data_IF_289311861443
#
_entry.id   IF_289311861443
#
_cell.length_a   1.000
_cell.length_b   1.000
_cell.length_c   1.000
_cell.angle_alpha   90.00
_cell.angle_beta   90.00
_cell.angle_gamma   90.00
#
_symmetry.space_group_name_H-M   'P 1'
#
loop_
_entity.id
_entity.type
_entity.pdbx_description
1 polymer ?
#
# COMPACT_ATOMS: atom_id res chain seq x y z
N UNK A 1 -2.44 12.77 -21.74
CA UNK A 1 -2.28 11.46 -20.95
C UNK A 1 -3.33 11.55 -20.08
N UNK A 2 -3.76 11.03 -19.40
CA UNK A 2 -4.63 10.97 -18.14
C UNK A 2 -3.99 10.09 -16.82
N UNK A 3 -4.17 11.15 -15.88
CA UNK A 3 -3.06 10.58 -14.67
C UNK A 3 -4.43 10.65 -13.52
N UNK A 4 -4.27 9.34 -12.41
CA UNK A 4 -5.07 9.95 -11.33
C UNK A 4 -4.57 8.58 -10.09
N UNK A 5 -5.40 8.52 -8.95
CA UNK A 5 -4.85 7.46 -7.81
C UNK A 5 -5.92 6.81 -7.83
N UNK A 6 -6.22 5.69 -7.79
CA UNK A 6 -6.06 4.29 -7.46
C UNK A 6 -5.95 3.38 -5.77
N UNK A 7 -7.87 3.31 -5.13
CA UNK A 7 -7.15 2.95 -3.95
C UNK A 7 -8.34 1.33 -3.90
N UNK A 8 -7.88 0.81 -3.29
CA UNK A 8 -8.47 -0.25 -2.75
C UNK A 8 -8.68 -0.41 -1.26
N UNK A 9 -10.29 -0.63 -1.37
CA UNK A 9 -10.86 -0.52 0.00
C UNK A 9 -12.13 -1.40 0.52
N UNK A 10 -11.42 -2.52 1.15
CA UNK A 10 -12.69 -3.29 1.84
C UNK A 10 -12.70 -3.21 3.17
N UNK A 11 -14.08 -3.28 3.52
CA UNK A 11 -14.10 -3.51 5.01
C UNK A 11 -14.08 -4.38 5.33
N UNK A 12 -13.13 -4.85 7.14
CA UNK A 12 -13.19 -6.20 7.45
C UNK A 12 -14.56 -5.71 8.67
N UNK A 13 -14.54 -6.77 9.38
CA UNK A 13 -15.98 -6.63 10.42
C UNK A 13 -15.24 -5.27 11.63
N UNK A 14 -13.89 -5.46 11.96
CA UNK A 14 -13.13 -4.44 12.89
C UNK A 14 -12.34 -3.14 12.13
N UNK A 15 -12.71 -3.08 10.87
CA UNK A 15 -11.75 -1.94 10.38
C UNK A 15 -12.45 -1.22 9.05
N UNK A 16 -12.62 0.03 8.98
CA UNK A 16 -13.50 0.64 8.16
C UNK A 16 -12.74 1.35 6.83
N UNK A 17 -12.00 0.98 5.97
CA UNK A 17 -11.13 1.01 5.05
C UNK A 17 -11.64 2.00 4.12
N UNK A 18 -12.74 1.83 3.80
CA UNK A 18 -14.20 2.81 2.90
C UNK A 18 -13.65 3.98 3.45
N UNK A 19 -13.94 4.14 4.79
CA UNK A 19 -13.67 5.48 5.80
C UNK A 19 -12.51 6.09 5.46
N UNK A 20 -11.34 5.14 5.44
CA UNK A 20 -9.82 5.46 5.65
C UNK A 20 -9.84 5.96 3.67
N UNK A 21 -10.34 5.15 2.97
CA UNK A 21 -10.16 5.73 1.31
C UNK A 21 -10.39 6.96 1.18
N UNK A 22 -11.47 7.23 1.74
CA UNK A 22 -12.27 8.79 1.51
C UNK A 22 -11.55 9.43 1.95
N UNK A 23 -11.30 9.63 3.32
CA UNK A 23 -10.17 10.76 3.91
C UNK A 23 -9.29 10.94 2.43
N UNK A 24 -8.04 9.26 2.54
CA UNK A 24 -7.25 9.47 1.29
C UNK A 24 -7.63 10.31 0.19
N UNK A 25 -8.51 9.70 -0.20
CA UNK A 25 -9.03 10.72 -1.46
C UNK A 25 -8.99 12.38 -1.21
N UNK A 26 -9.40 12.86 -0.50
CA UNK A 26 -9.70 14.75 -0.17
C UNK A 26 -8.33 14.66 0.09
N UNK A 27 -7.12 14.22 0.82
CA UNK A 27 -5.96 14.28 0.79
C UNK A 27 -5.21 14.61 -0.82
N UNK A 28 -5.52 13.34 -0.99
CA UNK A 28 -4.80 13.08 -2.77
C UNK A 28 -5.23 14.61 -3.55
N UNK A 29 -6.53 14.89 -2.91
CA UNK A 29 -6.86 15.77 -4.00
C UNK A 29 -6.45 17.30 -3.68
N UNK A 30 -6.09 17.34 -2.42
CA UNK A 30 -5.36 18.34 -1.70
C UNK A 30 -4.11 18.45 -2.28
N UNK A 31 -3.35 17.81 -2.10
CA UNK A 31 -2.33 17.84 -2.14
C UNK A 31 -1.17 17.67 -3.94
N UNK A 32 -2.37 16.71 -4.70
CA UNK A 32 -1.86 15.93 -6.12
C UNK A 32 -2.37 16.82 -6.86
N UNK A 33 -3.78 17.03 -6.47
CA UNK A 33 -4.66 17.51 -7.06
C UNK A 33 -5.05 16.91 -8.91
N UNK A 34 -5.30 15.63 -8.28
CA UNK A 34 -5.96 14.63 -9.41
C UNK A 34 -6.58 13.83 -9.11
N UNK A 35 -7.84 13.21 -10.19
CA UNK A 35 -8.61 12.20 -10.23
C UNK A 35 -8.52 11.17 -8.96
N UNK A 36 -9.40 10.60 -8.15
CA UNK A 36 -9.46 9.25 -7.57
C UNK A 36 -10.42 8.30 -7.71
N UNK A 37 -9.94 7.09 -7.97
CA UNK A 37 -10.79 5.88 -8.21
C UNK A 37 -10.46 5.27 -6.88
N UNK A 38 -12.04 4.68 -6.42
CA UNK A 38 -11.86 3.43 -4.97
C UNK A 38 -11.84 2.09 -5.90
N UNK A 39 -11.91 0.86 -5.68
CA UNK A 39 -11.93 -0.36 -5.52
C UNK A 39 -13.10 -1.16 -4.72
N UNK A 40 -13.86 -0.95 -4.27
CA UNK A 40 -14.91 -1.69 -3.42
C UNK A 40 -15.80 -2.89 -3.81
N UNK A 41 -16.05 -3.55 -2.31
CA UNK A 41 -17.64 -4.37 -3.00
C UNK A 41 -18.84 -3.95 -1.97
N UNK A 42 -18.72 -2.12 -1.56
CA UNK A 42 -19.83 -1.67 -0.79
C UNK A 42 -20.80 -1.78 -1.81
N UNK A 43 -22.16 -1.54 -1.19
CA UNK A 43 -22.75 -0.70 -2.09
C UNK A 43 -22.71 0.70 -2.94
N UNK A 44 -22.94 0.76 -4.49
CA UNK A 44 -22.46 1.60 -4.99
C UNK A 44 -22.92 3.33 -4.66
N UNK A 45 -23.83 3.67 -3.98
CA UNK A 45 -25.02 4.21 -2.65
C UNK A 45 -24.15 4.43 -1.85
N UNK A 46 -23.50 3.97 -1.52
CA UNK A 46 -22.68 4.03 0.27
C UNK A 46 -22.38 6.13 -0.04
N UNK A 47 -22.57 6.75 1.07
CA UNK A 47 -22.53 8.10 0.78
C UNK A 47 -20.98 8.66 1.06
N UNK A 48 -20.27 7.57 1.76
CA UNK A 48 -18.76 7.81 1.33
C UNK A 48 -18.15 7.58 -0.17
N UNK A 49 -18.54 7.07 -0.94
CA UNK A 49 -18.28 7.01 -2.24
C UNK A 49 -18.31 8.27 -3.07
N UNK A 50 -19.51 9.15 -2.75
CA UNK A 50 -19.37 10.44 -3.73
C UNK A 50 -18.25 11.11 -3.57
N UNK A 51 -17.29 10.87 -2.54
CA UNK A 51 -16.09 11.52 -2.88
C UNK A 51 -14.96 11.22 -3.70
N UNK A 52 -15.10 10.58 -4.27
CA UNK A 52 -14.26 9.17 -5.40
C UNK A 52 -14.60 10.19 -6.70
N UNK A 53 -14.31 10.19 -8.07
CA UNK A 53 -14.37 10.49 -9.19
C UNK A 53 -15.17 9.48 -10.21
N UNK A 54 -14.41 7.81 -9.87
CA UNK A 54 -14.84 6.81 -10.26
C UNK A 54 -15.01 5.65 -9.07
N UNK A 55 -16.19 4.97 -8.73
CA UNK A 55 -16.13 4.01 -8.51
C UNK A 55 -16.20 2.38 -9.30
N UNK A 56 -14.92 1.48 -8.63
CA UNK A 56 -14.92 0.54 -9.64
C UNK A 56 -15.17 -0.50 -8.49
N UNK A 57 -16.78 -1.47 -8.63
CA UNK A 57 -17.06 -2.69 -7.87
C UNK A 57 -16.11 -3.62 -8.07
N UNK A 58 -16.06 -4.01 -7.24
CA UNK A 58 -14.93 -5.42 -6.72
C UNK A 58 -15.69 -6.60 -7.47
N UNK A 59 -15.34 -7.06 -8.56
CA UNK A 59 -15.80 -8.64 -8.55
C UNK A 59 -15.64 -9.51 -7.15
N UNK A 60 -16.65 -11.00 -7.13
CA UNK A 60 -16.71 -11.49 -5.77
C UNK A 60 -15.11 -12.41 -5.89
N UNK A 61 -14.70 -12.72 -7.14
CA UNK A 61 -13.49 -13.43 -7.26
C UNK A 61 -12.29 -12.59 -6.99
N UNK A 62 -12.23 -11.30 -6.17
CA UNK A 62 -11.06 -10.59 -5.71
C UNK A 62 -11.00 -11.01 -4.48
N UNK A 63 -11.73 -11.88 -3.81
CA UNK A 63 -11.20 -12.33 -2.57
C UNK A 63 -10.60 -13.31 -2.35
N UNK A 64 -9.60 -13.14 -2.39
CA UNK A 64 -8.81 -14.75 -2.24
C UNK A 64 -8.78 -15.11 -0.81
N UNK A 65 -9.26 -16.64 -0.91
CA UNK A 65 -9.23 -17.13 0.78
C UNK A 65 -7.67 -17.63 0.95
N UNK A 66 -7.08 -17.36 2.24
CA UNK A 66 -6.11 -17.36 2.71
C UNK A 66 -5.82 -18.34 3.65
N UNK A 67 -5.32 -19.42 3.67
CA UNK A 67 -4.86 -20.70 4.60
C UNK A 67 -3.98 -20.10 5.46
N UNK A 68 -4.38 -20.37 6.79
CA UNK A 68 -3.37 -19.52 7.74
C UNK A 68 -2.87 -20.89 8.16
N UNK A 69 -1.53 -21.47 7.71
CA UNK A 69 -1.37 -22.77 8.45
C UNK A 69 -1.41 -22.38 10.52
N UNK A 70 -0.70 -21.09 10.76
CA UNK A 70 -0.49 -21.19 12.48
C UNK A 70 -2.06 -21.07 12.90
N UNK A 71 -3.10 -21.27 12.19
CA UNK A 71 -4.23 -21.46 12.87
C UNK A 71 -5.57 -22.44 12.04
N UNK A 72 -4.82 -23.04 11.54
CA UNK A 72 -5.38 -24.20 10.78
C UNK A 72 -7.00 -23.60 10.02
N UNK A 73 -7.01 -22.31 9.73
CA UNK A 73 -7.76 -21.59 9.33
C UNK A 73 -7.77 -20.96 8.25
N UNK A 74 -8.97 -21.15 7.26
CA UNK A 74 -9.20 -20.34 6.01
C UNK A 74 -9.65 -18.80 6.26
N UNK A 75 -8.85 -17.75 6.41
CA UNK A 75 -9.30 -16.22 6.39
C UNK A 75 -9.91 -15.79 5.14
N UNK A 76 -10.96 -15.14 4.57
CA UNK A 76 -10.93 -14.10 3.76
C UNK A 76 -10.03 -12.87 3.63
N UNK A 77 -9.20 -12.74 2.30
CA UNK A 77 -8.19 -11.44 2.10
C UNK A 77 -8.92 -10.77 0.86
N UNK A 78 -9.10 -9.62 0.99
CA UNK A 78 -9.69 -8.73 0.47
C UNK A 78 -8.83 -8.05 -0.95
N UNK A 79 -7.74 -7.74 -0.13
CA UNK A 79 -6.50 -6.90 -1.08
C UNK A 79 -5.99 -7.92 -1.83
N UNK A 80 -6.38 -8.86 -2.41
CA UNK A 80 -5.49 -9.97 -3.36
C UNK A 80 -5.77 -9.28 -4.54
N UNK A 81 -6.39 -8.10 -5.29
CA UNK A 81 -7.35 -7.65 -6.55
C UNK A 81 -6.65 -6.58 -6.71
N UNK A 82 -5.54 -6.14 -5.80
CA UNK A 82 -4.19 -5.20 -6.41
C UNK A 82 -3.37 -5.21 -7.08
N UNK A 83 -3.26 -7.03 -7.38
CA UNK A 83 -2.69 -7.11 -8.58
C UNK A 83 -3.42 -7.08 -10.05
N UNK A 84 -4.68 -6.62 -10.01
CA UNK A 84 -5.26 -6.27 -11.29
C UNK A 84 -5.54 -4.68 -11.07
N UNK A 85 -4.93 -3.76 -10.43
CA UNK A 85 -4.50 -2.27 -10.92
C UNK A 85 -4.32 -1.89 -11.92
N UNK A 86 -3.34 -2.64 -12.66
CA UNK A 86 -2.95 -2.55 -14.18
C UNK A 86 -4.63 -2.07 -15.21
N UNK A 87 -5.14 -3.70 -14.77
CA UNK A 87 -6.68 -3.06 -16.06
C UNK A 87 -7.42 -2.07 -15.13
N UNK A 88 -7.81 -2.11 -14.07
CA UNK A 88 -8.98 -1.95 -13.36
C UNK A 88 -8.86 -0.30 -13.30
N UNK A 89 -7.41 0.69 -13.85
CA UNK A 89 -7.00 1.81 -13.56
C UNK A 89 -7.65 2.48 -14.68
N UNK A 90 -8.56 3.47 -14.66
CA UNK A 90 -9.25 4.39 -15.84
C UNK A 90 -8.07 5.10 -16.37
N UNK A 91 -7.15 4.84 -16.20
CA UNK A 91 -6.13 6.41 -16.35
C UNK A 91 -4.57 5.52 -16.70
N UNK A 92 -3.93 6.62 -17.95
CA UNK A 92 -2.90 5.97 -18.43
C UNK A 92 -1.43 6.03 -17.73
N UNK A 93 -1.72 7.09 -16.89
CA UNK A 93 -0.87 7.23 -15.66
C UNK A 93 -1.22 6.80 -14.07
N UNK A 94 -0.83 6.07 -13.30
CA UNK A 94 -2.03 5.45 -12.33
C UNK A 94 -0.82 5.32 -11.41
N UNK A 95 -1.32 6.46 -10.34
CA UNK A 95 -0.88 5.80 -8.78
C UNK A 95 -1.61 5.42 -7.90
N UNK A 96 -1.00 4.21 -7.39
CA UNK A 96 -1.84 3.31 -6.60
C UNK A 96 -1.42 3.33 -5.10
N UNK A 97 -2.52 3.39 -4.13
CA UNK A 97 -2.18 3.99 -2.71
C UNK A 97 -2.80 3.03 -1.84
N UNK A 98 -2.32 2.16 -0.70
CA UNK A 98 -3.13 1.98 0.57
C UNK A 98 -3.97 2.76 0.98
N UNK A 99 -5.15 2.46 1.02
CA UNK A 99 -6.34 3.35 1.96
C UNK A 99 -5.66 4.16 3.31
N UNK A 100 -4.50 3.25 4.16
CA UNK A 100 -3.69 3.50 4.98
C UNK A 100 -2.45 4.41 5.10
N UNK A 101 -2.47 4.83 3.70
CA UNK A 101 -1.22 5.95 3.38
C UNK A 101 -1.91 7.13 3.92
N UNK A 102 -1.37 8.23 4.57
CA UNK A 102 -1.14 8.91 4.29
C UNK A 102 -0.64 10.06 3.95
N UNK A 103 -1.57 10.76 2.87
CA UNK A 103 -0.73 12.01 1.61
C UNK A 103 -0.43 13.53 2.73
N UNK A 104 0.32 13.86 2.98
CA UNK A 104 0.30 14.82 3.86
C UNK A 104 1.41 16.14 3.31
N UNK A 105 1.56 15.50 2.01
CA UNK A 105 2.88 16.81 0.93
C UNK A 105 2.16 16.57 0.16
N UNK A 106 3.20 17.03 -1.00
CA UNK A 106 2.74 16.99 -2.63
C UNK A 106 4.28 16.60 -3.11
N UNK A 107 4.93 15.28 -2.34
CA UNK A 107 6.31 14.79 -2.70
C UNK A 107 6.15 13.90 -3.90
N UNK A 108 4.34 12.94 -3.92
CA UNK A 108 4.17 12.15 -5.00
C UNK A 108 4.37 12.63 -5.96
N UNK A 109 3.71 13.86 -6.33
CA UNK A 109 3.95 14.48 -7.91
C UNK A 109 5.14 14.31 -8.45
N UNK A 110 6.78 14.48 -7.98
CA UNK A 110 8.20 13.65 -8.59
C UNK A 110 7.74 12.93 -8.93
N UNK A 111 6.57 11.55 -8.65
CA UNK A 111 6.55 10.43 -9.17
C UNK A 111 6.00 10.57 -10.70
N UNK A 112 4.47 10.92 -10.41
CA UNK A 112 4.34 11.39 -11.74
C UNK A 112 4.55 12.41 -13.08
N UNK A 113 5.46 13.58 -12.78
CA UNK A 113 6.60 13.81 -13.44
C UNK A 113 7.41 12.96 -13.71
N UNK A 114 7.68 11.71 -13.52
CA UNK A 114 8.88 10.78 -13.95
C UNK A 114 8.72 10.49 -15.39
N UNK A 115 9.64 10.32 -16.35
CA UNK A 115 9.08 9.55 -16.92
C UNK A 115 9.47 7.74 -16.98
N UNK A 116 9.66 7.42 -15.57
CA UNK A 116 9.86 5.87 -15.32
C UNK A 116 8.19 5.22 -15.60
N UNK A 117 8.05 4.00 -16.12
CA UNK A 117 7.02 2.89 -16.48
C UNK A 117 6.57 2.45 -15.55
N UNK A 118 7.16 2.29 -13.89
CA UNK A 118 6.90 1.71 -12.89
C UNK A 118 7.79 1.81 -12.12
N UNK A 119 7.05 2.25 -10.43
CA UNK A 119 7.84 2.80 -9.45
C UNK A 119 6.88 2.29 -8.34
N UNK A 120 7.81 1.40 -7.24
CA UNK A 120 7.55 1.30 -6.19
C UNK A 120 8.59 1.84 -5.10
N UNK A 121 8.41 1.28 -3.64
CA UNK A 121 9.21 1.98 -2.90
C UNK A 121 10.18 0.49 -2.45
N UNK A 122 11.91 0.94 -2.72
CA UNK A 122 12.92 -0.33 -2.54
C UNK A 122 12.73 -0.65 -1.21
N UNK A 123 12.67 0.10 0.23
CA UNK A 123 12.73 -0.23 1.43
C UNK A 123 11.73 0.70 2.36
N UNK A 124 11.65 0.26 3.85
CA UNK A 124 10.82 1.29 4.27
C UNK A 124 11.72 1.31 5.61
N UNK A 125 11.01 2.76 6.31
CA UNK A 125 11.81 2.88 7.66
C UNK A 125 10.74 3.22 8.54
N UNK A 126 11.04 2.74 10.11
CA UNK A 126 9.92 3.46 11.20
C UNK A 126 10.28 4.87 11.15
N UNK A 127 9.78 5.65 11.20
CA UNK A 127 9.72 7.26 11.18
C UNK A 127 10.02 7.37 12.99
N UNK A 128 10.02 6.76 13.88
CA UNK A 128 10.82 7.08 15.10
C UNK A 128 11.98 6.80 15.33
N UNK A 129 12.10 5.43 14.20
CA UNK A 129 13.97 4.74 14.77
C UNK A 129 13.89 3.94 16.07
N UNK A 130 12.42 3.39 16.32
CA UNK A 130 12.06 2.99 17.51
C UNK A 130 12.88 1.53 16.78
N UNK A 131 11.99 0.70 15.95
CA UNK A 131 11.81 -0.23 15.21
C UNK A 131 12.66 -0.47 14.14
N UNK A 132 13.40 -1.18 14.10
CA UNK A 132 14.30 -1.88 13.05
C UNK A 132 13.80 -2.74 11.97
N UNK A 133 13.78 -1.90 10.38
CA UNK A 133 12.69 -2.81 9.54
C UNK A 133 13.55 -3.49 9.17
N UNK A 134 14.59 -3.99 9.03
CA UNK A 134 15.65 -4.68 8.42
C UNK A 134 15.11 -6.02 7.74
N UNK A 135 14.49 -6.80 8.64
CA UNK A 135 14.08 -8.35 8.58
C UNK A 135 12.47 -7.87 7.27
N UNK A 136 12.36 -6.68 8.07
CA UNK A 136 10.92 -6.38 6.75
C UNK A 136 11.25 -5.89 5.43
N UNK A 137 12.33 -5.41 5.24
CA UNK A 137 12.92 -5.41 3.73
C UNK A 137 13.44 -6.31 3.18
N UNK A 138 13.14 -7.52 3.56
CA UNK A 138 13.57 -8.29 2.82
C UNK A 138 12.74 -9.57 3.12
N UNK A 139 13.38 -11.09 2.80
CA UNK A 139 12.06 -12.04 2.19
C UNK A 139 12.68 -13.34 2.06
N UNK A 140 12.27 -14.17 2.52
CA UNK A 140 12.90 -16.08 2.32
C UNK A 140 14.13 -15.37 3.14
N UNK A 141 14.73 -17.21 2.97
CA UNK A 141 15.82 -17.76 3.76
C UNK A 141 17.22 -16.85 2.77
N UNK A 142 16.86 -16.31 1.72
CA UNK A 142 17.82 -15.90 1.04
C UNK A 142 18.03 -14.31 1.35
N UNK A 143 17.23 -13.46 2.17
CA UNK A 143 17.46 -12.07 2.22
C UNK A 143 17.29 -11.58 1.04
N UNK A 144 15.82 -11.70 0.00
CA UNK A 144 15.28 -11.20 -0.78
C UNK A 144 15.06 -10.05 -0.89
N UNK A 145 15.63 -8.73 -1.41
CA UNK A 145 14.81 -7.44 -1.01
C UNK A 145 13.66 -7.58 -1.35
N UNK A 146 13.39 -6.82 -0.68
CA UNK A 146 11.41 -6.29 -0.55
C UNK A 146 11.47 -5.03 -1.43
N UNK A 147 10.21 -5.40 -2.35
CA UNK A 147 9.27 -4.13 -2.81
C UNK A 147 8.41 -3.45 -2.18
N UNK A 148 7.69 -2.32 -1.56
CA UNK A 148 6.84 -2.02 -0.98
C UNK A 148 5.72 -2.09 -1.71
N UNK A 149 4.64 -2.51 -1.78
CA UNK A 149 3.39 -2.46 -2.80
C UNK A 149 2.59 -1.07 -2.41
N UNK A 150 2.52 -0.76 -1.09
CA UNK A 150 1.71 0.69 -0.35
C UNK A 150 1.26 1.23 -1.16
N UNK A 151 2.96 1.86 -1.99
CA UNK A 151 2.83 2.72 -2.98
C UNK A 151 3.30 2.54 -4.34
N UNK A 152 2.65 2.21 -5.71
CA UNK A 152 2.97 2.15 -6.77
C UNK A 152 2.63 3.30 -7.87
N UNK A 153 3.72 3.52 -8.40
CA UNK A 153 3.16 4.40 -9.53
C UNK A 153 3.36 3.76 -10.73
N UNK A 154 2.51 3.69 -11.61
CA UNK A 154 2.54 2.94 -13.43
C UNK A 154 2.27 3.78 -14.42
N UNK A 155 2.89 3.83 -15.59
CA UNK A 155 2.31 4.39 -16.79
C UNK A 155 1.99 3.13 -17.57
N UNK A 156 1.05 2.91 -18.60
CA UNK A 156 0.51 2.59 -19.04
C UNK A 156 1.77 2.07 -20.55
N UNK A 157 2.41 0.28 -20.14
CA UNK A 157 3.08 0.25 -21.06
C UNK A 157 3.26 -1.36 -21.12
N UNK A 158 4.23 -2.21 -22.16
CA UNK A 158 4.11 -3.08 -22.15
C UNK A 158 4.83 -3.96 -21.18
N UNK A 159 5.97 -2.99 -20.19
CA UNK A 159 6.63 -3.26 -19.37
C UNK A 159 5.75 -3.62 -17.93
N UNK A 160 4.86 -2.24 -17.36
CA UNK A 160 3.93 -2.30 -16.18
C UNK A 160 2.99 -3.66 -16.53
N UNK A 161 2.41 -3.64 -17.46
CA UNK A 161 1.25 -4.60 -18.10
C UNK A 161 2.03 -5.86 -17.58
N UNK A 162 3.55 -6.48 -17.59
CA UNK A 162 4.11 -7.74 -17.30
C UNK A 162 4.41 -7.86 -16.40
N UNK A 163 4.70 -6.68 -15.44
CA UNK A 163 4.88 -6.41 -13.73
C UNK A 163 3.35 -6.71 -13.27
N UNK A 164 2.34 -6.40 -13.70
CA UNK A 164 1.19 -7.16 -13.36
C UNK A 164 0.46 -8.17 -13.61
N UNK A 165 1.23 -8.87 -14.73
CA UNK A 165 0.93 -9.65 -15.24
C UNK A 165 1.22 -11.04 -14.19
N UNK A 166 2.88 -10.72 -13.63
CA UNK A 166 3.39 -12.04 -13.02
C UNK A 166 2.94 -11.72 -11.57
N UNK A 167 2.55 -10.70 -11.17
CA UNK A 167 2.19 -10.40 -9.76
C UNK A 167 0.65 -11.58 -9.83
N UNK A 168 -0.52 -11.49 -10.96
CA UNK A 168 -1.42 -11.99 -11.09
C UNK A 168 -1.10 -13.40 -10.69
N UNK A 169 0.03 -13.91 -11.75
CA UNK A 169 0.29 -15.19 -12.15
C UNK A 169 1.22 -15.95 -10.34
N UNK A 170 2.37 -15.11 -9.91
CA UNK A 170 2.38 -15.33 -8.70
C UNK A 170 1.15 -15.53 -7.59
N UNK A 171 0.45 -14.82 -7.43
CA UNK A 171 -1.08 -14.94 -6.59
C UNK A 171 -1.18 -15.99 -7.04
N UNK A 172 -2.09 -16.48 -7.77
CA UNK A 172 -2.75 -17.84 -8.24
C UNK A 172 -1.97 -19.25 -8.20
N UNK A 173 -0.62 -18.93 -8.15
CA UNK A 173 0.37 -20.32 -7.88
C UNK A 173 1.27 -19.60 -6.35
N UNK A 174 0.76 -19.46 -5.60
CA UNK A 174 1.28 -18.40 -4.23
C UNK A 174 2.08 -19.63 -3.62
N UNK A 175 1.74 -20.62 -3.35
CA UNK A 175 2.11 -21.79 -2.65
C UNK A 175 3.52 -22.16 -4.06
N UNK A 176 3.68 -22.29 -4.55
CA UNK A 176 5.07 -22.84 -5.48
C UNK A 176 5.86 -21.44 -5.26
N UNK A 177 5.54 -20.50 -5.35
CA UNK A 177 6.74 -18.82 -5.53
C UNK A 177 7.07 -18.69 -3.83
N UNK A 178 5.73 -19.20 -2.84
CA UNK A 178 6.39 -19.37 -1.32
C UNK A 178 7.32 -20.34 -1.31
N UNK A 179 7.12 -21.65 -1.94
CA UNK A 179 8.18 -23.06 -1.35
C UNK A 179 9.95 -22.45 -1.88
N UNK A 180 9.54 -21.64 -3.35
CA UNK A 180 10.56 -21.49 -4.41
C UNK A 180 11.62 -20.10 -3.88
N UNK A 181 10.99 -19.56 -3.18
CA UNK A 181 11.74 -18.29 -2.25
C UNK A 181 12.16 -18.41 -0.66
N UNK A 182 11.61 -19.69 -0.30
CA UNK A 182 11.28 -20.05 0.95
C UNK A 182 11.06 -18.89 1.81
N UNK A 183 9.93 -18.64 1.70
CA UNK A 183 9.53 -17.62 2.27
C UNK A 183 8.56 -18.59 3.89
N UNK A 184 8.99 -18.08 4.62
CA UNK A 184 8.12 -18.78 6.03
C UNK A 184 6.68 -18.87 6.19
N UNK A 185 6.64 -17.30 5.72
CA UNK A 185 4.79 -17.20 6.13
C UNK A 185 4.07 -17.63 5.14
N UNK A 186 2.75 -18.33 5.11
CA UNK A 186 1.75 -18.83 4.67
C UNK A 186 0.85 -18.19 4.24
N UNK A 187 1.48 -17.13 4.18
CA UNK A 187 0.40 -15.37 4.20
C UNK A 187 1.00 -14.98 2.96
N UNK A 188 0.25 -15.04 1.92
CA UNK A 188 0.52 -13.91 0.68
C UNK A 188 0.34 -12.69 0.75
N UNK A 189 1.17 -12.10 0.67
CA UNK A 189 1.20 -10.34 0.59
C UNK A 189 1.15 -9.85 -0.77
N UNK A 190 0.99 -8.28 -0.89
CA UNK A 190 1.44 -8.21 -2.19
C UNK A 190 2.66 -7.25 -2.63
N UNK A 191 3.71 -7.17 -1.33
CA UNK A 191 4.62 -6.95 -1.54
C UNK A 191 5.40 -7.69 -1.60
N UNK A 192 5.24 -9.02 -1.27
CA UNK A 192 6.38 -10.23 -1.70
C UNK A 192 5.96 -10.84 -3.19
N UNK A 193 4.67 -10.58 -3.76
CA UNK A 193 4.17 -10.71 -5.33
C UNK A 193 4.66 -9.93 -6.42
N UNK A 194 5.18 -8.61 -5.91
CA UNK A 194 5.52 -7.22 -6.24
C UNK A 194 6.89 -7.54 -6.46
N UNK A 195 7.57 -7.69 -5.85
CA UNK A 195 8.91 -8.09 -4.98
C UNK A 195 9.54 -9.43 -6.19
N UNK A 196 8.84 -10.36 -6.55
CA UNK A 196 9.46 -11.89 -7.13
C UNK A 196 8.67 -11.27 -8.55
N UNK A 197 7.65 -10.48 -8.98
CA UNK A 197 7.44 -9.75 -10.12
C UNK A 197 8.93 -9.00 -10.60
N UNK A 198 9.27 -8.39 -10.27
CA UNK A 198 10.41 -7.46 -10.62
C UNK A 198 11.03 -8.04 -11.03
N UNK A 199 12.17 -8.77 -10.29
CA UNK A 199 12.87 -9.71 -10.14
C UNK A 199 12.56 -10.89 -11.07
N UNK A 200 11.60 -11.06 -11.54
CA UNK A 200 11.60 -12.08 -13.01
C UNK A 200 11.87 -11.53 -14.30
N UNK A 201 11.27 -10.06 -14.08
CA UNK A 201 10.66 -9.63 -15.42
C UNK A 201 11.50 -8.50 -15.45
N UNK A 202 12.97 -8.31 -14.14
CA UNK A 202 14.40 -7.67 -14.69
C UNK A 202 15.49 -8.63 -14.35
N UNK A 203 15.00 -9.62 -15.10
CA UNK A 203 15.82 -10.74 -15.81
C UNK A 203 16.85 -11.55 -14.40
N UNK A 204 16.15 -11.70 -12.98
CA UNK A 204 16.59 -12.09 -11.92
C UNK A 204 17.93 -10.88 -11.54
N UNK A 205 18.36 -9.76 -11.91
CA UNK A 205 19.13 -9.08 -11.37
C UNK A 205 19.04 -8.50 -10.62
N UNK A 206 17.93 -8.27 -9.64
CA UNK A 206 17.47 -7.62 -8.31
C UNK A 206 17.56 -5.66 -8.19
N UNK A 207 17.84 -5.67 -9.80
CA UNK A 207 18.12 -4.11 -10.08
C UNK A 207 16.43 -3.73 -10.79
N UNK A 208 15.61 -2.40 -10.05
CA UNK A 208 14.77 -1.94 -10.85
C UNK A 208 14.74 -0.57 -10.22
N UNK A 209 13.95 0.06 -11.08
CA UNK A 209 14.07 1.81 -10.74
C UNK A 209 13.01 1.99 -9.81
N UNK A 210 13.24 2.28 -8.32
CA UNK A 210 12.28 2.25 -7.09
C UNK A 210 12.40 3.97 -6.98
N UNK A 211 11.30 4.11 -6.15
CA UNK A 211 10.89 5.58 -5.72
C UNK A 211 12.03 6.09 -4.76
N UNK A 212 12.79 7.33 -5.51
CA UNK A 212 14.08 7.50 -5.20
C UNK A 212 14.43 8.33 -3.89
N UNK A 213 13.47 7.67 -2.07
CA UNK A 213 13.18 7.72 -0.72
C UNK A 213 12.68 6.65 -0.50
N UNK A 214 12.77 6.04 1.30
CA UNK A 214 12.42 5.12 1.59
C UNK A 214 10.95 5.72 2.20
N UNK A 215 10.14 4.64 2.39
CA UNK A 215 8.74 4.30 2.43
C UNK A 215 8.76 4.90 4.42
N UNK A 216 8.07 5.75 4.74
CA UNK A 216 7.59 5.90 5.92
C UNK A 216 6.75 5.88 6.84
N UNK A 217 7.04 5.08 7.71
CA UNK A 217 5.94 4.08 8.49
C UNK A 217 5.62 4.26 9.58
N UNK A 218 4.91 4.39 9.74
CA UNK A 218 4.32 4.62 11.85
C UNK A 218 3.84 2.98 12.17
N UNK A 219 4.40 1.93 12.76
CA UNK A 219 4.22 0.80 13.40
C UNK A 219 2.81 0.97 14.04
N UNK A 220 2.19 -0.39 14.29
CA UNK A 220 1.03 -0.08 14.91
C UNK A 220 1.00 -0.02 16.87
N UNK A 221 1.78 -0.22 17.14
CA UNK A 221 2.29 0.07 18.63
C UNK A 221 2.36 1.68 18.97
N UNK A 222 2.27 2.48 17.58
CA UNK A 222 2.32 3.66 18.02
C UNK A 222 1.33 4.23 17.65
N UNK A 223 1.08 5.48 18.56
CA UNK A 223 -0.42 5.98 18.37
C UNK A 223 0.34 7.44 17.60
N UNK A 224 -0.59 7.54 16.58
CA UNK A 224 -0.65 9.10 15.63
C UNK A 224 -1.86 9.87 16.08
N UNK A 225 -1.52 11.26 16.38
CA UNK A 225 -2.35 12.57 16.57
C UNK A 225 -2.00 13.42 15.86
N UNK A 226 -3.95 14.05 14.72
CA UNK A 226 -3.40 15.02 14.32
C UNK A 226 -3.51 15.93 15.17
N UNK A 227 -2.42 17.75 15.31
CA UNK A 227 -2.22 18.23 16.00
C UNK A 227 -2.10 19.56 15.01
N UNK A 228 -2.44 19.46 13.87
CA UNK A 228 -2.79 20.95 12.77
C UNK A 228 -2.98 20.32 11.31
N UNK A 229 -3.53 20.72 10.35
CA UNK A 229 -2.98 20.98 8.93
C UNK A 229 -2.00 20.32 8.77
N UNK A 230 -1.72 19.08 8.50
CA UNK A 230 -0.37 18.14 7.76
C UNK A 230 0.70 18.13 8.75
N UNK A 231 0.43 17.89 10.13
CA UNK A 231 0.96 18.17 11.23
C UNK A 231 0.39 16.95 12.38
N UNK A 232 1.44 15.85 12.59
CA UNK A 232 1.34 14.59 13.17
C UNK A 232 2.08 14.66 13.97
N UNK A 233 1.55 14.20 15.33
CA UNK A 233 2.20 13.80 15.98
C UNK A 233 2.15 12.87 16.59
N UNK A 234 3.20 11.80 17.13
CA UNK A 234 3.51 10.57 17.39
C UNK A 234 3.92 9.94 18.81
N UNK A 235 3.25 9.09 19.48
CA UNK A 235 3.48 9.11 20.53
C UNK A 235 4.15 7.84 20.26
N UNK A 236 5.29 7.18 21.27
CA UNK A 236 5.65 5.97 21.27
C UNK A 236 6.60 5.24 22.31
N UNK A 237 6.71 4.66 22.50
CA UNK A 237 7.94 3.87 23.81
C UNK A 237 9.30 3.93 22.91
N UNK A 238 10.26 4.30 23.63
CA UNK A 238 11.82 3.90 23.01
C UNK A 238 12.23 2.57 23.51
N UNK A 239 13.36 1.85 23.41
CA UNK A 239 13.94 0.84 23.58
C UNK A 239 13.84 0.44 25.01
N UNK A 240 14.13 1.92 25.63
CA UNK A 240 14.21 1.52 27.54
C UNK A 240 12.64 1.42 28.14
N UNK A 241 11.73 1.13 27.19
CA UNK A 241 10.33 1.39 27.54
C UNK A 241 9.50 3.05 28.16
N UNK A 242 10.34 3.73 27.83
CA UNK A 242 10.17 5.71 28.05
C UNK A 242 9.70 5.78 27.01
N UNK A 243 8.32 6.71 27.64
CA UNK A 243 7.44 7.64 26.67
C UNK A 243 7.81 8.34 25.59
N UNK A 244 8.25 8.56 25.12
CA UNK A 244 8.58 9.21 23.72
C UNK A 244 7.62 9.85 22.79
N UNK A 245 8.08 11.37 21.84
CA UNK A 245 6.78 11.64 21.27
C UNK A 245 7.96 12.29 19.66
N UNK A 246 7.81 12.09 18.59
CA UNK A 246 8.13 13.16 17.68
C UNK A 246 6.77 13.89 16.70
N UNK A 247 7.45 15.22 15.94
CA UNK A 247 6.34 15.41 14.91
C UNK A 247 6.91 15.30 13.70
N UNK A 248 5.96 15.03 13.10
CA UNK A 248 6.03 15.05 11.60
C UNK A 248 5.47 16.38 10.56
N UNK A 249 5.81 16.70 9.90
CA UNK A 249 4.70 18.08 9.12
C UNK A 249 5.26 17.66 7.66
N UNK A 250 4.26 17.94 7.05
CA UNK A 250 4.53 18.30 5.00
C UNK A 250 5.34 16.99 4.37
N UNK A 251 4.89 15.81 5.56
CA UNK A 251 5.39 14.50 5.24
C UNK A 251 4.43 13.25 4.72
N UNK A 252 4.57 12.83 3.80
CA UNK A 252 3.53 11.42 3.59
C UNK A 252 4.00 10.23 4.60
N UNK A 253 3.27 9.06 4.95
CA UNK A 253 3.89 8.07 5.75
C UNK A 253 2.83 6.90 5.34
N UNK A 254 2.80 5.62 5.65
CA UNK A 254 2.04 4.48 5.89
C UNK A 254 1.73 4.49 7.63
N UNK A 255 0.50 4.58 7.86
CA UNK A 255 -0.30 4.41 9.30
C UNK A 255 -0.12 2.57 8.94
N UNK A 256 0.66 2.61 9.59
CA UNK A 256 -0.02 0.20 10.29
C UNK A 256 -0.92 0.35 10.95
N UNK A 257 -1.29 0.67 11.69
CA UNK A 257 -1.89 1.27 13.52
C UNK A 257 -3.61 1.60 12.79
N UNK A 258 -4.28 0.61 12.13
CA UNK A 258 -5.40 0.77 11.59
C UNK A 258 -6.37 1.65 12.79
N UNK A 259 -6.72 1.19 13.82
CA UNK A 259 -7.68 1.69 15.04
C UNK A 259 -7.23 3.33 15.27
N UNK A 260 -5.69 3.58 14.82
CA UNK A 260 -4.79 4.76 15.07
C UNK A 260 -5.56 5.55 14.30
N UNK A 261 -5.59 4.84 13.01
CA UNK A 261 -5.91 6.22 11.91
C UNK A 261 -7.46 6.01 11.94
N UNK A 262 -8.19 5.49 12.12
CA UNK A 262 -9.62 5.51 12.37
C UNK A 262 -10.01 6.74 13.07
N UNK A 263 -9.40 6.82 14.42
CA UNK A 263 -9.87 7.65 15.23
C UNK A 263 -9.09 9.08 14.75
N UNK A 264 -8.14 8.84 14.22
CA UNK A 264 -7.51 10.40 13.43
C UNK A 264 -8.75 11.13 12.54
N UNK A 265 -9.33 10.47 11.96
CA UNK A 265 -10.20 10.39 10.65
C UNK A 265 -11.79 10.73 11.29
N UNK A 266 -11.92 10.28 12.30
CA UNK A 266 -12.83 11.17 13.42
C UNK A 266 -13.04 11.88 13.84
N UNK A 267 -11.49 12.33 14.21
CA UNK A 267 -11.67 14.08 14.77
C UNK A 267 -11.55 15.54 13.61
N UNK A 268 -12.28 15.54 13.40
CA UNK A 268 -12.83 16.26 12.20
C UNK A 268 -13.01 17.46 12.88
#
# INVERSE_FOLDING_TARGET
MTTGALIFAFNKESTDYVAMAEWSARNIRRHLNIPTAVVTDVNPRDPRLAGFDQVIPATASAGGTRWFEDYQATVTWHNAGRTDAYTLSPWDQTLVLDADYVVASSQLKILLDSNQEFLAHANAYDITGVDNFVGLNEYGEYHMPMTWATVMMFRRSTHAELIFDCMRMIRDNWRHYKDLYQISSSTYRNDHALSIALNIVNGQTLQHTSIPWGLASVTPEHTVTRTSKDCYRIDYMDQEKRPRWTTIKNQDFHAMGKCHLEKLIETR
#
